data_IF_424123693587
#
_entry.id   IF_424123693587
#
_cell.length_a   1.000
_cell.length_b   1.000
_cell.length_c   1.000
_cell.angle_alpha   90.00
_cell.angle_beta   90.00
_cell.angle_gamma   90.00
#
_symmetry.space_group_name_H-M   'P 1'
#
loop_
_entity.id
_entity.type
_entity.pdbx_description
1 polymer ?
#
# COMPACT_ATOMS: atom_id res chain seq x y z
N UNK A 1 8.86 -30.47 0.50
CA UNK A 1 7.71 -30.59 0.09
C UNK A 1 6.76 -28.73 -0.43
N UNK A 2 6.48 -29.10 -1.62
CA UNK A 2 6.08 -27.94 -1.95
C UNK A 2 4.74 -27.31 -1.91
N UNK A 3 4.31 -26.54 -1.15
CA UNK A 3 3.29 -26.19 -0.97
C UNK A 3 2.21 -26.95 -1.81
N UNK A 4 1.16 -27.54 -1.35
CA UNK A 4 0.12 -27.74 -2.55
C UNK A 4 -0.78 -26.62 -3.15
N UNK A 5 -1.24 -26.67 -4.47
CA UNK A 5 -1.73 -25.54 -5.13
C UNK A 5 -3.08 -24.36 -4.45
N UNK A 6 -3.83 -25.05 -3.20
CA UNK A 6 -4.91 -24.63 -2.64
C UNK A 6 -3.77 -23.21 -1.69
N UNK A 7 -2.63 -23.70 -0.89
CA UNK A 7 -2.15 -22.70 0.11
C UNK A 7 -1.24 -21.59 -1.25
N UNK A 8 -0.59 -22.10 -1.95
CA UNK A 8 0.22 -20.88 -2.91
C UNK A 8 -0.83 -20.01 -3.36
N UNK A 9 -2.27 -20.17 -3.32
CA UNK A 9 -3.36 -19.28 -4.04
C UNK A 9 -3.79 -18.30 -2.88
N UNK A 10 -3.77 -19.09 -1.71
CA UNK A 10 -3.94 -18.04 -0.31
C UNK A 10 -2.76 -17.41 -0.10
N UNK A 11 -1.65 -17.68 -0.37
CA UNK A 11 -0.86 -16.94 0.03
C UNK A 11 -0.92 -15.99 -1.15
N UNK A 12 -0.64 -15.76 -2.19
CA UNK A 12 -0.96 -14.77 -3.31
C UNK A 12 -2.09 -13.75 -3.03
N UNK A 13 -3.16 -14.41 -2.56
CA UNK A 13 -4.77 -13.29 -2.16
C UNK A 13 -4.31 -12.84 -0.90
N UNK A 14 -3.62 -13.25 0.18
CA UNK A 14 -3.10 -12.49 1.28
C UNK A 14 -2.35 -11.24 0.53
N UNK A 15 -1.17 -11.46 -0.06
CA UNK A 15 -0.12 -10.80 -0.73
C UNK A 15 -0.95 -9.49 -1.14
N UNK A 16 -1.71 -9.43 -1.96
CA UNK A 16 -2.99 -8.96 -2.97
C UNK A 16 -3.67 -8.45 -1.95
N UNK A 17 -4.24 -8.72 -0.75
CA UNK A 17 -4.83 -7.85 0.16
C UNK A 17 -4.23 -6.71 1.05
N UNK A 18 -3.22 -7.65 1.47
CA UNK A 18 -1.82 -6.48 2.20
C UNK A 18 -2.12 -5.19 1.27
N UNK A 19 -1.30 -5.72 0.17
CA UNK A 19 -0.46 -4.28 -0.61
C UNK A 19 -1.89 -3.05 -0.79
N UNK A 20 -3.03 -3.98 -1.57
CA UNK A 20 -4.29 -3.10 -2.05
C UNK A 20 -5.25 -2.65 -0.64
N UNK A 21 -4.73 -3.02 0.61
CA UNK A 21 -5.13 -2.61 1.69
C UNK A 21 -4.89 -2.00 2.53
N UNK A 22 -3.30 -1.41 2.48
CA UNK A 22 -2.33 -0.61 3.19
C UNK A 22 -2.80 0.62 2.55
N UNK A 23 -2.87 0.86 1.23
CA UNK A 23 -2.94 2.63 1.58
C UNK A 23 -4.53 2.94 1.92
N UNK A 24 -5.69 1.73 1.60
CA UNK A 24 -7.12 2.28 1.79
C UNK A 24 -7.08 2.43 3.56
N UNK A 25 -6.45 1.53 4.39
CA UNK A 25 -6.02 1.57 5.58
C UNK A 25 -5.29 3.06 6.19
N UNK A 26 -4.63 2.97 5.34
CA UNK A 26 -3.58 4.52 5.71
C UNK A 26 -4.25 5.87 5.56
N UNK A 27 -5.30 5.93 4.51
CA UNK A 27 -6.15 6.83 3.61
C UNK A 27 -7.25 7.23 5.41
N UNK A 28 -7.93 5.96 5.56
CA UNK A 28 -8.64 5.97 6.34
C UNK A 28 -8.08 6.35 7.92
N UNK A 29 -6.76 6.22 8.19
CA UNK A 29 -6.50 6.60 9.32
C UNK A 29 -6.22 8.36 9.54
N UNK A 30 -5.77 8.75 8.27
CA UNK A 30 -5.52 10.11 8.42
C UNK A 30 -6.84 10.77 8.35
N UNK A 31 -8.24 10.39 7.83
CA UNK A 31 -9.00 10.72 7.86
C UNK A 31 -9.40 11.19 9.18
N UNK A 32 -9.25 9.72 10.10
CA UNK A 32 -9.49 9.69 11.45
C UNK A 32 -8.97 10.54 12.69
N UNK A 33 -7.73 10.69 12.04
CA UNK A 33 -6.80 11.34 12.40
C UNK A 33 -6.65 12.83 12.68
N UNK A 34 -7.39 13.65 11.37
CA UNK A 34 -7.66 14.92 10.54
C UNK A 34 -8.44 15.05 10.78
N UNK A 35 -9.88 14.79 11.77
CA UNK A 35 -11.27 15.26 11.56
C UNK A 35 -11.72 16.59 10.56
N UNK A 36 -10.75 17.85 11.03
CA UNK A 36 -11.22 18.82 9.97
C UNK A 36 -10.45 18.92 8.96
N UNK A 37 -10.51 17.77 8.34
CA UNK A 37 -9.98 18.16 6.94
C UNK A 37 -11.17 18.42 6.24
N UNK A 38 -10.80 19.16 4.99
CA UNK A 38 -12.32 19.67 4.09
C UNK A 38 -12.60 18.31 3.02
N UNK A 39 -14.06 18.37 3.11
CA UNK A 39 -14.06 17.24 1.78
C UNK A 39 -13.28 16.54 0.32
N UNK A 40 -13.19 15.92 0.25
CA UNK A 40 -11.99 15.17 -0.98
C UNK A 40 -12.24 16.32 -2.24
N UNK A 41 -13.66 16.81 -2.37
CA UNK A 41 -13.37 18.00 -3.97
C UNK A 41 -13.05 18.85 -3.79
N UNK A 42 -13.15 19.49 -2.33
CA UNK A 42 -12.62 20.84 -1.68
C UNK A 42 -10.88 21.15 -1.27
N UNK A 43 -10.14 19.96 -1.15
CA UNK A 43 -8.91 19.87 -0.88
C UNK A 43 -7.79 20.44 -1.97
N UNK A 44 -7.39 21.09 -1.63
CA UNK A 44 -6.07 22.25 -2.44
C UNK A 44 -5.07 20.99 -2.88
N UNK A 45 -3.83 21.34 -4.06
CA UNK A 45 -3.23 21.12 -4.36
C UNK A 45 -1.92 20.46 -3.56
N UNK A 46 -1.85 21.52 -2.30
CA UNK A 46 -0.82 21.01 -1.59
C UNK A 46 -0.75 19.99 -0.60
N UNK A 47 -2.21 20.52 -0.16
CA UNK A 47 -2.77 19.44 1.18
C UNK A 47 -2.80 17.85 0.52
N UNK A 48 -3.36 17.84 -0.67
CA UNK A 48 -3.52 16.96 -2.04
C UNK A 48 -1.99 16.06 -1.53
N UNK A 49 -1.46 16.80 -2.02
CA UNK A 49 0.65 16.23 -1.98
C UNK A 49 0.64 15.67 -0.94
N UNK A 50 0.54 16.55 0.39
CA UNK A 50 0.87 16.58 1.59
C UNK A 50 -0.02 15.49 2.00
N UNK A 51 -1.06 14.98 2.30
CA UNK A 51 -1.98 13.69 2.35
C UNK A 51 -1.08 12.35 1.33
N UNK A 52 -1.39 12.96 0.37
CA UNK A 52 -0.57 11.13 -0.33
C UNK A 52 0.77 11.05 0.02
N UNK A 53 1.29 11.95 0.20
CA UNK A 53 3.32 11.46 0.71
C UNK A 53 3.09 11.27 1.91
N UNK A 54 2.00 11.25 2.90
CA UNK A 54 2.26 10.37 4.25
C UNK A 54 1.43 9.07 4.05
N UNK A 55 0.12 8.83 2.80
CA UNK A 55 -0.42 7.49 2.69
C UNK A 55 0.76 6.62 2.33
N UNK A 56 1.88 7.03 1.14
CA UNK A 56 2.63 6.57 1.04
C UNK A 56 3.60 5.87 1.64
N UNK A 57 4.29 6.71 2.60
CA UNK A 57 4.89 6.52 3.89
C UNK A 57 4.76 5.52 4.73
N UNK A 58 3.19 5.85 5.14
CA UNK A 58 2.47 4.92 5.62
C UNK A 58 2.53 3.24 5.31
N UNK A 59 2.41 3.61 4.56
CA UNK A 59 2.28 2.13 3.42
C UNK A 59 3.33 1.68 3.05
N UNK A 60 4.48 2.01 2.91
CA UNK A 60 5.17 1.46 2.85
C UNK A 60 6.09 1.01 3.94
N UNK A 61 6.14 1.51 5.15
CA UNK A 61 6.05 1.37 6.54
C UNK A 61 5.27 0.04 6.59
N UNK A 62 4.06 -0.40 6.63
CA UNK A 62 3.15 -1.66 6.84
C UNK A 62 3.91 -2.54 6.08
N UNK A 63 3.58 -2.37 4.36
CA UNK A 63 4.27 -3.19 3.66
C UNK A 63 5.33 -3.73 3.97
N UNK A 64 6.27 -3.02 4.35
CA UNK A 64 7.60 -3.44 4.72
C UNK A 64 7.99 -4.52 5.76
N UNK A 65 6.91 -3.97 6.79
CA UNK A 65 6.56 -5.03 7.85
C UNK A 65 6.38 -6.40 7.59
N UNK A 66 5.26 -6.88 6.19
CA UNK A 66 4.59 -7.56 5.92
C UNK A 66 5.49 -8.35 5.56
N UNK A 67 5.79 -7.74 4.04
CA UNK A 67 7.32 -8.45 3.56
C UNK A 67 8.13 -8.83 4.19
N UNK A 68 8.84 -8.38 4.67
CA UNK A 68 9.83 -8.87 5.78
C UNK A 68 9.20 -10.41 6.86
N UNK A 69 8.28 -10.28 6.89
CA UNK A 69 7.07 -11.22 7.93
C UNK A 69 7.10 -12.53 6.47
N UNK A 70 6.46 -11.96 5.75
CA UNK A 70 6.74 -13.14 4.35
C UNK A 70 7.65 -13.74 4.21
N UNK A 71 8.64 -12.45 3.59
CA UNK A 71 10.41 -13.76 3.54
C UNK A 71 11.20 -14.87 4.66
N UNK A 72 10.36 -14.45 5.82
CA UNK A 72 11.00 -14.93 7.40
C UNK A 72 10.04 -15.89 7.21
N UNK A 73 9.21 -16.06 6.71
CA UNK A 73 8.09 -17.49 6.94
C UNK A 73 7.98 -18.09 5.96
N UNK A 74 8.94 -17.93 4.57
CA UNK A 74 9.25 -18.40 3.25
C UNK A 74 8.03 -18.63 2.33
N UNK A 75 7.06 -17.57 2.50
CA UNK A 75 5.56 -17.07 1.93
C UNK A 75 5.91 -16.67 0.29
N UNK A 76 6.99 -16.93 -0.46
CA UNK A 76 7.86 -16.28 -1.56
C UNK A 76 6.31 -15.65 -2.21
N UNK A 77 5.05 -16.44 -2.65
CA UNK A 77 4.05 -15.96 -3.40
C UNK A 77 3.33 -14.99 -3.28
N UNK A 78 3.05 -14.59 -1.35
CA UNK A 78 2.26 -13.59 -0.90
C UNK A 78 3.67 -12.37 -1.11
N UNK A 79 5.04 -12.42 -0.83
CA UNK A 79 6.25 -11.29 -0.76
C UNK A 79 6.12 -10.68 -2.28
N UNK A 80 6.27 -12.19 -3.15
CA UNK A 80 5.92 -11.71 -4.59
C UNK A 80 4.79 -10.53 -4.75
N UNK A 81 3.75 -10.91 -4.73
CA UNK A 81 2.01 -10.03 -5.11
C UNK A 81 2.49 -8.91 -3.90
N UNK A 82 3.08 -8.73 -2.97
CA UNK A 82 3.15 -7.41 -2.17
C UNK A 82 3.76 -6.42 -2.99
N UNK A 83 5.16 -6.77 -3.58
CA UNK A 83 6.17 -6.19 -4.28
C UNK A 83 5.70 -5.76 -5.58
N UNK A 84 5.14 -6.56 -6.23
CA UNK A 84 4.55 -6.28 -7.85
C UNK A 84 3.19 -4.91 -7.90
N UNK A 85 2.81 -5.13 -6.52
CA UNK A 85 1.29 -3.90 -6.32
C UNK A 85 2.21 -3.22 -5.65
N UNK A 86 3.06 -2.76 -4.88
CA UNK A 86 4.06 -1.88 -4.57
C UNK A 86 4.44 -0.89 -5.67
N UNK A 87 5.26 -1.39 -6.34
CA UNK A 87 5.40 -1.53 -7.55
C UNK A 87 4.39 -0.46 -8.62
N UNK A 88 3.56 -1.05 -9.04
CA UNK A 88 2.35 -0.57 -9.53
C UNK A 88 2.10 1.08 -8.74
N UNK A 89 2.02 1.36 -7.33
CA UNK A 89 1.81 2.17 -6.35
C UNK A 89 2.86 3.72 -6.85
N UNK A 90 4.33 2.69 -6.81
CA UNK A 90 5.46 3.55 -6.69
C UNK A 90 5.07 4.29 -8.39
N UNK A 91 5.07 3.38 -9.23
CA UNK A 91 4.46 4.27 -10.73
C UNK A 91 3.75 5.32 -10.77
N UNK A 92 2.55 5.00 -9.57
CA UNK A 92 1.37 6.01 -9.62
C UNK A 92 1.97 7.00 -9.09
N UNK A 93 2.52 7.07 -8.19
CA UNK A 93 3.09 8.24 -7.34
C UNK A 93 4.20 9.03 -8.37
N UNK A 94 5.20 8.31 -8.83
CA UNK A 94 5.97 9.18 -9.43
C UNK A 94 5.52 9.50 -10.52
N UNK A 95 4.48 9.09 -11.74
CA UNK A 95 3.77 9.59 -12.48
C UNK A 95 2.56 11.02 -12.15
N UNK A 96 2.11 10.66 -11.33
CA UNK A 96 1.28 11.88 -10.37
C UNK A 96 2.70 13.10 -10.18
N UNK A 97 3.47 12.94 -9.27
CA UNK A 97 3.94 14.12 -9.15
C UNK A 97 4.84 14.54 -9.73
N UNK A 98 5.15 13.68 -11.32
CA UNK A 98 5.68 14.98 -12.26
C UNK A 98 4.37 15.24 -13.40
N UNK A 99 3.49 15.05 -13.08
CA UNK A 99 2.62 16.21 -13.54
C UNK A 99 2.28 16.97 -12.74
N UNK A 100 2.22 17.30 -10.96
CA UNK A 100 2.11 18.79 -10.23
C UNK A 100 3.36 18.92 -10.22
N UNK A 101 4.33 18.39 -10.34
CA UNK A 101 5.73 19.58 -10.25
C UNK A 101 5.87 20.74 -11.90
#
# INVERSE_FOLDING_TARGET
MSPGPRRERLEAYMGVLVAAGTPWFAWSYLLATYPGLPPVAELDSDLWAYLLNRVLAISVILEGVYLTLALSLKRYRMALNIVLISLFYIITAIYWRWEWL
#
